data_IF_445461229800
#
_entry.id   IF_445461229800
#
_cell.length_a   1.000
_cell.length_b   1.000
_cell.length_c   1.000
_cell.angle_alpha   90.00
_cell.angle_beta   90.00
_cell.angle_gamma   90.00
#
_symmetry.space_group_name_H-M   'P 1'
#
loop_
_entity.id
_entity.type
_entity.pdbx_description
1 polymer ?
#
# COMPACT_ATOMS: atom_id res chain seq x y z
N UNK A 1 -18.20 -8.34 -36.41
CA UNK A 1 -17.71 -7.34 -35.19
C UNK A 1 -17.86 -8.39 -34.16
N UNK A 2 -16.07 -7.63 -34.10
CA UNK A 2 -15.31 -7.47 -32.61
C UNK A 2 -15.19 -8.65 -31.28
N UNK A 3 -14.41 -9.95 -32.29
CA UNK A 3 -13.78 -11.06 -31.79
C UNK A 3 -12.76 -10.05 -30.47
N UNK A 4 -11.83 -9.22 -31.36
CA UNK A 4 -10.69 -8.97 -30.88
C UNK A 4 -10.79 -7.83 -29.79
N UNK A 5 -11.81 -6.87 -29.80
CA UNK A 5 -12.13 -5.79 -28.78
C UNK A 5 -12.57 -6.73 -27.86
N UNK A 6 -13.38 -7.81 -27.26
CA UNK A 6 -14.01 -8.58 -26.61
C UNK A 6 -13.07 -8.99 -25.18
N UNK A 7 -11.73 -9.51 -26.21
CA UNK A 7 -10.72 -10.10 -25.60
C UNK A 7 -9.51 -8.55 -25.27
N UNK A 8 -9.21 -7.98 -25.52
CA UNK A 8 -8.43 -6.60 -25.27
C UNK A 8 -9.35 -5.80 -23.60
N UNK A 9 -10.85 -5.67 -23.89
CA UNK A 9 -11.84 -5.32 -22.84
C UNK A 9 -11.49 -6.19 -21.72
N UNK A 10 -11.41 -7.36 -21.90
CA UNK A 10 -11.74 -8.25 -20.76
C UNK A 10 -10.10 -8.08 -20.11
N UNK A 11 -9.06 -8.77 -20.83
CA UNK A 11 -7.45 -8.32 -20.03
C UNK A 11 -7.30 -7.32 -19.88
N UNK A 12 -7.92 -5.97 -19.85
CA UNK A 12 -7.97 -4.46 -19.35
C UNK A 12 -8.72 -4.66 -18.11
N UNK A 13 -9.77 -5.12 -17.79
CA UNK A 13 -10.82 -5.36 -17.07
C UNK A 13 -10.15 -5.84 -16.51
N UNK A 14 -9.56 -7.02 -16.14
CA UNK A 14 -9.25 -8.48 -15.38
C UNK A 14 -7.80 -7.53 -14.45
N UNK A 15 -6.89 -6.99 -15.53
CA UNK A 15 -5.68 -5.81 -14.94
C UNK A 15 -6.22 -4.67 -13.90
N UNK A 16 -6.88 -4.29 -14.20
CA UNK A 16 -7.84 -3.00 -13.70
C UNK A 16 -8.35 -3.60 -11.92
N UNK A 17 -9.04 -4.59 -12.32
CA UNK A 17 -9.76 -5.08 -10.89
C UNK A 17 -8.44 -5.79 -10.31
N UNK A 18 -7.39 -6.09 -10.63
CA UNK A 18 -6.40 -6.59 -9.74
C UNK A 18 -5.69 -5.55 -9.68
N UNK A 19 -5.05 -4.53 -9.87
CA UNK A 19 -4.74 -3.66 -9.28
C UNK A 19 -5.54 -2.97 -7.89
N UNK A 20 -7.16 -2.49 -8.39
CA UNK A 20 -7.64 -2.19 -7.40
C UNK A 20 -7.88 -2.89 -6.01
N UNK A 21 -7.69 -4.33 -6.16
CA UNK A 21 -7.94 -5.51 -5.06
C UNK A 21 -6.42 -5.61 -4.50
N UNK A 22 -5.51 -5.61 -4.83
CA UNK A 22 -4.16 -5.08 -4.79
C UNK A 22 -3.57 -3.65 -3.64
N UNK A 23 -4.33 -2.70 -4.17
CA UNK A 23 -3.89 -1.22 -3.55
C UNK A 23 -4.67 -1.69 -2.03
N UNK A 24 -5.98 -1.62 -2.44
CA UNK A 24 -7.01 -1.89 -1.28
C UNK A 24 -6.43 -3.02 -0.22
N UNK A 25 -6.19 -4.34 -0.48
CA UNK A 25 -5.48 -5.58 0.49
C UNK A 25 -4.55 -5.23 0.80
N UNK A 26 -3.33 -3.88 0.27
CA UNK A 26 -2.27 -3.74 0.72
C UNK A 26 -2.18 -2.53 1.25
N UNK A 27 -3.00 -1.93 1.31
CA UNK A 27 -3.01 -0.40 2.17
C UNK A 27 -4.25 -0.98 3.27
N UNK A 28 -4.83 -1.81 3.62
CA UNK A 28 -4.80 -2.73 4.60
C UNK A 28 -4.36 -3.21 5.80
N UNK A 29 -3.24 -4.15 5.13
CA UNK A 29 -2.02 -5.00 5.41
C UNK A 29 -1.56 -3.54 6.32
N UNK A 30 -1.00 -2.52 5.12
CA UNK A 30 -0.04 -1.59 6.23
C UNK A 30 -0.89 -0.71 7.44
N UNK A 31 -1.90 -0.86 7.84
CA UNK A 31 -2.86 -0.01 8.75
C UNK A 31 -3.17 -1.46 9.66
N UNK A 32 -3.20 -2.45 8.96
CA UNK A 32 -3.12 -3.31 9.99
C UNK A 32 -2.01 -3.28 11.24
N UNK A 33 -1.22 -3.50 10.35
CA UNK A 33 0.50 -4.43 10.39
C UNK A 33 1.36 -2.95 11.50
N UNK A 34 1.21 -1.39 10.68
CA UNK A 34 1.67 -0.52 11.59
C UNK A 34 0.66 -0.31 12.58
N UNK A 35 -0.76 -0.68 13.30
CA UNK A 35 -1.38 -0.83 14.41
C UNK A 35 -0.73 -1.34 15.39
N UNK A 36 -0.21 -2.56 15.05
CA UNK A 36 0.20 -4.06 15.64
C UNK A 36 1.67 -3.79 15.91
N UNK A 37 2.57 -3.14 14.95
CA UNK A 37 3.94 -2.30 15.38
C UNK A 37 4.20 -1.52 16.15
N UNK A 38 3.18 -0.45 16.72
CA UNK A 38 3.33 0.59 17.16
C UNK A 38 2.63 0.01 18.30
N UNK A 39 1.45 -1.14 18.74
CA UNK A 39 1.03 -1.47 19.91
C UNK A 39 2.53 -2.63 20.86
N UNK A 40 3.23 -3.12 19.75
CA UNK A 40 4.27 -3.77 20.52
C UNK A 40 5.61 -3.19 21.02
N UNK A 41 5.24 -1.62 20.69
CA UNK A 41 6.06 -1.18 21.39
C UNK A 41 7.33 -0.63 20.08
N UNK A 42 7.15 -1.18 19.17
CA UNK A 42 8.69 -0.96 18.08
C UNK A 42 8.87 0.64 17.33
N UNK A 43 7.46 0.97 17.80
CA UNK A 43 7.63 2.20 16.94
C UNK A 43 8.45 3.15 18.34
N UNK A 44 8.62 4.28 18.06
CA UNK A 44 9.31 5.56 19.14
C UNK A 44 8.23 5.70 19.74
N UNK A 45 7.90 5.82 20.93
CA UNK A 45 7.42 6.29 22.55
C UNK A 45 6.15 5.92 22.37
N UNK A 46 5.35 6.07 23.18
CA UNK A 46 3.85 5.54 23.41
C UNK A 46 3.33 7.07 22.30
N UNK A 47 2.89 7.04 21.43
CA UNK A 47 2.30 7.87 20.42
C UNK A 47 0.66 7.50 20.12
N UNK A 48 -0.32 8.41 20.26
CA UNK A 48 -1.43 8.48 19.92
C UNK A 48 -1.61 8.41 18.37
N UNK A 49 -2.87 7.45 17.72
CA UNK A 49 -2.82 7.01 16.43
C UNK A 49 -2.79 8.34 15.58
N UNK A 50 -3.17 9.55 16.03
CA UNK A 50 -3.32 10.93 15.88
C UNK A 50 -1.47 11.29 15.80
N UNK A 51 -0.99 11.41 16.79
CA UNK A 51 0.54 11.73 16.55
C UNK A 51 1.53 11.21 15.58
N UNK A 52 1.06 9.97 15.42
CA UNK A 52 1.44 9.03 14.29
C UNK A 52 1.05 9.94 12.83
N UNK A 53 0.20 9.89 12.55
CA UNK A 53 -0.50 10.45 11.46
C UNK A 53 0.13 11.77 11.13
N UNK A 54 0.17 12.81 12.27
CA UNK A 54 0.33 13.91 12.16
C UNK A 54 2.55 14.27 11.58
N UNK A 55 3.17 12.87 12.05
CA UNK A 55 4.26 12.91 12.03
C UNK A 55 4.55 12.32 10.72
N UNK A 56 3.83 11.17 10.25
CA UNK A 56 4.04 11.16 8.98
C UNK A 56 3.40 11.51 7.73
N UNK A 57 2.52 13.08 8.07
CA UNK A 57 2.41 13.74 7.12
C UNK A 57 3.24 14.84 7.07
N UNK A 58 3.93 15.24 8.34
CA UNK A 58 4.90 16.26 8.64
C UNK A 58 6.32 15.99 7.72
N UNK A 59 6.55 14.28 7.64
CA UNK A 59 7.68 13.91 6.80
C UNK A 59 7.51 13.54 5.70
N UNK A 60 6.26 13.29 5.30
CA UNK A 60 6.01 13.48 3.90
C UNK A 60 5.86 14.70 3.00
N UNK A 61 5.04 15.81 3.62
CA UNK A 61 4.80 16.96 3.19
C UNK A 61 6.04 17.70 3.42
N UNK A 62 7.04 17.29 4.70
CA UNK A 62 8.89 17.84 4.54
C UNK A 62 9.27 18.10 3.34
N UNK A 63 9.25 16.24 2.85
CA UNK A 63 10.08 16.10 1.87
C UNK A 63 10.13 16.85 0.43
N UNK A 64 8.38 16.77 0.31
CA UNK A 64 7.75 17.66 -1.14
C UNK A 64 8.52 19.19 -0.88
N UNK A 65 7.94 19.84 0.42
CA UNK A 65 7.74 20.84 0.67
C UNK A 65 8.88 21.59 2.07
N UNK A 66 9.77 21.88 1.71
CA UNK A 66 10.70 21.65 3.02
C UNK A 66 10.22 22.90 4.00
N UNK A 67 9.73 23.67 3.42
CA UNK A 67 9.47 24.96 3.94
C UNK A 67 7.59 24.70 4.88
N UNK A 68 7.42 23.68 4.62
CA UNK A 68 6.24 23.23 5.24
C UNK A 68 6.50 23.17 6.62
N UNK A 69 5.30 23.97 6.98
CA UNK A 69 5.11 23.84 8.83
C UNK A 69 4.20 22.72 8.98
N UNK A 70 4.05 22.01 10.15
CA UNK A 70 2.75 21.06 10.56
C UNK A 70 2.65 21.63 12.10
N UNK A 71 1.91 20.73 12.56
CA UNK A 71 1.81 21.07 14.43
C UNK A 71 3.53 20.40 15.31
N UNK A 72 3.98 19.54 14.74
CA UNK A 72 5.17 18.95 15.42
C UNK A 72 6.51 20.18 14.59
N UNK A 73 6.20 21.35 14.39
CA UNK A 73 7.07 21.95 13.05
C UNK A 73 7.62 21.56 11.96
N UNK A 74 8.88 21.87 11.73
CA UNK A 74 9.21 21.65 10.28
C UNK A 74 9.79 20.68 10.48
N UNK A 75 9.67 19.50 9.17
CA UNK A 75 10.48 18.26 9.41
C UNK A 75 11.48 18.31 9.16
N UNK A 76 12.50 18.82 9.23
CA UNK A 76 14.29 19.51 9.51
C UNK A 76 14.32 19.13 10.82
N UNK A 77 13.59 20.40 11.86
CA UNK A 77 13.27 20.28 13.49
C UNK A 77 12.79 19.58 14.07
N UNK A 78 12.14 18.81 13.42
CA UNK A 78 11.14 17.06 13.95
C UNK A 78 12.09 15.86 13.81
N UNK A 79 13.22 16.06 12.52
CA UNK A 79 13.89 15.27 12.20
C UNK A 79 14.86 15.39 13.44
N UNK A 80 15.71 16.50 13.31
CA UNK A 80 16.93 16.71 14.70
C UNK A 80 16.65 16.05 16.11
N UNK A 81 14.74 16.69 16.66
CA UNK A 81 14.26 15.96 17.69
C UNK A 81 14.26 14.68 17.87
N UNK A 82 14.03 13.83 17.10
CA UNK A 82 13.73 12.49 16.65
C UNK A 82 15.01 11.77 17.04
N UNK A 83 16.25 12.05 16.50
CA UNK A 83 17.93 12.03 15.84
C UNK A 83 18.52 12.22 17.60
N UNK A 84 18.14 13.38 18.18
CA UNK A 84 18.69 13.83 19.35
C UNK A 84 18.24 12.64 20.74
N UNK A 85 16.75 12.33 20.43
CA UNK A 85 16.36 11.25 21.44
C UNK A 85 16.88 10.05 20.71
N UNK A 86 17.72 9.89 19.51
CA UNK A 86 17.94 8.61 19.37
C UNK A 86 16.33 7.36 18.76
N UNK A 87 15.73 8.12 18.68
CA UNK A 87 14.14 7.32 17.82
C UNK A 87 14.30 7.32 16.50
N UNK A 88 15.07 8.38 15.80
CA UNK A 88 14.86 8.59 14.23
C UNK A 88 14.79 7.21 13.74
N UNK A 89 15.60 6.11 14.24
CA UNK A 89 15.69 5.00 13.11
C UNK A 89 14.50 3.91 13.49
N UNK A 90 13.96 3.91 14.16
CA UNK A 90 12.75 3.37 14.99
C UNK A 90 11.55 4.35 14.94
N UNK A 91 11.84 5.40 14.06
CA UNK A 91 10.43 5.78 13.69
C UNK A 91 10.69 5.64 12.11
N UNK A 92 11.77 5.33 11.46
CA UNK A 92 12.04 4.95 10.08
C UNK A 92 11.21 3.69 9.63
N UNK A 93 11.78 2.85 10.38
CA UNK A 93 11.61 1.75 10.45
C UNK A 93 9.88 1.42 10.42
N UNK A 94 9.35 1.94 11.18
CA UNK A 94 7.90 2.12 12.11
C UNK A 94 7.22 2.07 10.20
N UNK A 95 7.64 2.64 9.57
CA UNK A 95 6.99 3.10 8.29
C UNK A 95 7.70 1.99 7.38
N UNK A 96 8.67 1.61 6.79
CA UNK A 96 9.01 0.91 6.20
C UNK A 96 8.39 -0.40 6.39
N UNK A 97 8.64 -1.06 7.71
CA UNK A 97 8.32 -2.33 7.56
C UNK A 97 7.10 -2.76 7.35
N UNK A 98 5.69 -1.59 8.19
CA UNK A 98 4.65 -2.02 7.52
C UNK A 98 4.41 -2.04 6.10
N UNK A 99 5.05 -0.62 5.18
CA UNK A 99 4.56 -0.49 3.86
C UNK A 99 5.58 -1.70 2.90
N UNK A 100 6.43 -2.46 3.56
CA UNK A 100 6.76 -3.65 2.27
C UNK A 100 6.03 -4.66 2.68
N UNK A 101 5.63 -4.84 3.84
CA UNK A 101 4.51 -5.68 4.32
C UNK A 101 3.25 -5.51 2.98
N UNK A 102 2.44 -4.36 3.51
CA UNK A 102 1.85 -4.07 2.48
C UNK A 102 1.89 -4.04 1.16
N UNK A 103 3.28 -3.73 0.52
CA UNK A 103 3.31 -4.10 -0.96
C UNK A 103 3.25 -5.42 -1.14
N UNK A 104 3.78 -6.08 -0.98
CA UNK A 104 3.98 -7.64 -0.92
C UNK A 104 2.64 -8.39 -0.77
N UNK A 105 1.95 -8.25 0.08
CA UNK A 105 0.40 -8.32 -0.31
C UNK A 105 -0.79 -7.81 -1.05
N UNK A 106 -0.31 -6.64 -0.96
CA UNK A 106 -0.92 -5.57 -2.25
C UNK A 106 -0.38 -6.75 -3.84
N UNK A 107 0.72 -6.63 -4.23
CA UNK A 107 1.40 -7.66 -5.28
C UNK A 107 0.59 -9.02 -5.22
N UNK A 108 0.78 -9.53 -4.54
CA UNK A 108 0.34 -11.19 -3.97
C UNK A 108 -0.78 -10.85 -4.84
N UNK A 109 -1.56 -10.44 -3.44
CA UNK A 109 -3.53 -10.04 -3.87
C UNK A 109 -3.96 -9.63 -5.41
N UNK A 110 -3.18 -8.57 -5.57
CA UNK A 110 -3.85 -8.49 -6.92
C UNK A 110 -3.03 -9.22 -8.39
N UNK A 111 -1.83 -10.18 -8.21
CA UNK A 111 -1.90 -10.93 -8.97
C UNK A 111 -2.33 -12.18 -9.23
N UNK A 112 -3.17 -12.59 -8.24
CA UNK A 112 -4.18 -13.47 -7.88
C UNK A 112 -5.31 -13.32 -8.12
N UNK A 113 -5.69 -12.28 -8.11
CA UNK A 113 -6.77 -11.45 -8.82
C UNK A 113 -7.20 -11.63 -10.65
N UNK A 114 -6.17 -10.99 -10.64
CA UNK A 114 -5.89 -10.81 -12.48
C UNK A 114 -6.13 -12.80 -12.73
N UNK A 115 -4.84 -13.16 -12.14
CA UNK A 115 -5.02 -14.59 -12.91
C UNK A 115 -6.24 -15.44 -12.89
N UNK A 116 -7.28 -15.15 -11.10
CA UNK A 116 -8.54 -15.62 -11.00
C UNK A 116 -9.63 -15.28 -12.29
N UNK A 117 -9.67 -14.14 -12.35
CA UNK A 117 -10.52 -13.14 -13.71
C UNK A 117 -10.51 -13.62 -14.95
N UNK A 118 -8.85 -14.11 -15.30
CA UNK A 118 -8.73 -14.49 -16.37
C UNK A 118 -8.61 -16.26 -16.19
N UNK A 119 -8.87 -17.28 -15.41
CA UNK A 119 -9.37 -18.45 -15.71
C UNK A 119 -10.91 -18.72 -15.86
N UNK A 120 -11.50 -17.34 -15.50
CA UNK A 120 -13.15 -17.78 -15.29
C UNK A 120 -13.34 -17.56 -16.85
N UNK A 121 -12.43 -17.67 -17.77
CA UNK A 121 -12.97 -17.91 -19.21
C UNK A 121 -12.02 -18.83 -20.33
N UNK A 122 -11.35 -19.76 -19.36
CA UNK A 122 -10.67 -20.91 -20.34
C UNK A 122 -12.05 -21.81 -20.03
N UNK A 123 -13.43 -21.58 -19.70
CA UNK A 123 -14.64 -22.34 -19.97
C UNK A 123 -15.11 -21.95 -21.49
N UNK A 124 -15.20 -22.87 -22.64
CA UNK A 124 -16.14 -22.68 -23.41
C UNK A 124 -14.96 -22.30 -24.56
N UNK A 125 -14.53 -23.29 -25.45
CA UNK A 125 -14.67 -23.69 -26.76
C UNK A 125 -13.92 -25.02 -27.39
N UNK A 126 -14.15 -25.53 -26.66
CA UNK A 126 -13.93 -27.04 -27.42
C UNK A 126 -14.43 -28.66 -26.91
N UNK A 127 -15.39 -28.55 -28.44
CA UNK A 127 -16.72 -29.30 -28.21
C UNK A 127 -17.90 -28.64 -28.92
N UNK A 128 -17.88 -28.37 -30.12
CA UNK A 128 -19.17 -28.59 -30.69
C UNK A 128 -18.96 -27.74 -32.45
N UNK A 129 -18.31 -28.77 -32.99
CA UNK A 129 -18.89 -28.60 -34.49
C UNK A 129 -19.71 -29.61 -35.47
N UNK A 130 -20.35 -29.76 -35.05
CA UNK A 130 -21.18 -30.84 -35.88
C UNK A 130 -20.88 -30.42 -37.19
N UNK A 131 -20.14 -31.27 -38.22
CA UNK A 131 -20.30 -31.86 -39.56
C UNK A 131 -19.38 -33.24 -40.06
#
# INVERSE_FOLDING_TARGET
MNNFQSFDDRDNGAMLTGVLAGCLSGSGAFLVVIKEWWAWGWGPGGWSWSDIAHAYWLAFAGHLFPSYKGDLGTWNAFREWLRLRHQYDAFTASFWVPFLIGLSVGLAVGWIVVRAVNRKGASYIRGAKFN
#
